data_IF_819122854063
#
_entry.id   IF_819122854063
#
_cell.length_a   1.000
_cell.length_b   1.000
_cell.length_c   1.000
_cell.angle_alpha   90.00
_cell.angle_beta   90.00
_cell.angle_gamma   90.00
#
_symmetry.space_group_name_H-M   'P 1'
#
loop_
_entity.id
_entity.type
_entity.pdbx_description
1 polymer ?
#
# COMPACT_ATOMS: atom_id res chain seq x y z
N UNK A 1 5.84 17.33 16.30
CA UNK A 1 5.19 16.49 15.51
C UNK A 1 4.34 15.72 16.32
N UNK A 2 2.79 16.11 15.49
CA UNK A 2 1.79 15.23 16.00
C UNK A 2 1.23 13.85 15.81
N UNK A 3 2.53 12.95 15.32
CA UNK A 3 2.15 11.37 14.87
C UNK A 3 2.57 10.73 15.74
N UNK A 4 1.16 9.71 16.20
CA UNK A 4 1.21 8.87 17.12
C UNK A 4 2.21 7.28 16.55
N UNK A 5 3.03 7.05 17.47
CA UNK A 5 3.47 5.39 17.14
C UNK A 5 2.50 4.16 17.73
N UNK A 6 2.13 3.67 16.43
CA UNK A 6 1.59 2.49 16.44
C UNK A 6 2.40 0.57 16.48
N UNK A 7 2.47 0.01 17.82
CA UNK A 7 3.19 -1.47 17.02
C UNK A 7 1.39 -2.39 16.10
N UNK A 8 2.19 -2.82 15.42
CA UNK A 8 0.94 -3.84 15.21
C UNK A 8 1.32 -5.08 14.46
N UNK A 9 0.49 -6.01 13.69
CA UNK A 9 0.63 -7.32 13.16
C UNK A 9 0.45 -7.42 11.68
N UNK A 10 0.97 -5.84 10.96
CA UNK A 10 0.64 -5.98 9.63
C UNK A 10 1.78 -6.88 8.75
N UNK A 11 1.97 -7.13 7.83
CA UNK A 11 3.07 -7.85 7.23
C UNK A 11 3.81 -6.12 6.59
N UNK A 12 5.05 -6.33 6.26
CA UNK A 12 6.21 -5.26 5.85
C UNK A 12 6.54 -4.70 7.18
N UNK A 13 7.39 -3.49 6.87
CA UNK A 13 8.42 -2.87 7.92
C UNK A 13 7.36 -1.33 7.76
N UNK A 14 8.15 -0.64 8.71
CA UNK A 14 7.40 0.90 9.15
C UNK A 14 6.95 1.36 7.89
N UNK A 15 5.80 2.17 8.34
CA UNK A 15 5.14 2.91 7.19
C UNK A 15 4.33 4.32 8.14
N UNK A 16 4.06 5.18 7.36
CA UNK A 16 3.22 6.47 7.93
C UNK A 16 1.77 6.15 7.32
N UNK A 17 0.81 6.94 8.44
CA UNK A 17 -0.63 6.87 7.70
C UNK A 17 -0.78 8.74 8.44
N UNK A 18 -1.93 9.49 7.66
CA UNK A 18 -2.01 10.82 7.69
C UNK A 18 -2.93 11.39 6.44
N UNK A 19 -3.18 12.32 7.07
CA UNK A 19 -4.84 12.98 5.90
C UNK A 19 -3.92 12.97 4.25
N UNK A 20 -5.37 12.92 3.59
CA UNK A 20 -4.92 13.09 2.09
C UNK A 20 -3.95 11.19 1.61
N UNK A 21 -4.38 10.64 2.38
CA UNK A 21 -3.60 9.01 1.98
C UNK A 21 -4.98 8.05 2.24
N UNK A 22 -5.53 7.83 1.27
CA UNK A 22 -6.78 6.63 1.16
C UNK A 22 -6.10 5.54 1.96
N UNK A 23 -7.07 5.30 2.61
CA UNK A 23 -6.37 3.86 3.22
C UNK A 23 -7.61 2.61 3.21
N UNK A 24 -7.75 1.46 2.79
CA UNK A 24 -8.33 0.47 2.60
C UNK A 24 -8.30 -0.76 3.43
N UNK A 25 -9.05 -1.25 4.00
CA UNK A 25 -8.74 -2.46 4.97
C UNK A 25 -9.93 -3.63 4.40
N UNK A 26 -9.87 -4.51 3.41
CA UNK A 26 -10.76 -5.47 3.08
C UNK A 26 -10.60 -6.30 3.89
N UNK A 27 -11.69 -6.63 4.82
CA UNK A 27 -11.37 -7.91 5.66
C UNK A 27 -12.50 -8.93 4.96
N UNK A 28 -11.84 -9.64 4.05
CA UNK A 28 -12.78 -10.73 3.03
C UNK A 28 -11.79 -12.84 3.17
N UNK A 29 -12.77 -13.14 2.76
CA UNK A 29 -12.19 -14.77 2.89
C UNK A 29 -11.69 -15.14 1.49
N UNK A 30 -10.25 -14.88 1.36
CA UNK A 30 -9.60 -15.73 0.27
C UNK A 30 -10.24 -16.71 -0.25
N UNK A 31 -10.72 -17.80 0.27
CA UNK A 31 -11.39 -19.38 0.29
C UNK A 31 -12.72 -18.38 -0.45
N UNK A 32 -13.56 -17.72 -0.10
CA UNK A 32 -14.79 -17.52 -0.75
C UNK A 32 -14.95 -16.89 -1.83
N UNK A 33 -13.71 -15.76 -1.76
CA UNK A 33 -13.52 -15.47 -3.11
C UNK A 33 -12.58 -16.00 -4.25
N UNK A 34 -12.40 -17.64 -4.48
CA UNK A 34 -11.98 -17.99 -4.86
C UNK A 34 -10.44 -17.45 -5.42
N UNK A 35 -9.63 -17.04 -4.61
CA UNK A 35 -8.32 -16.25 -4.49
C UNK A 35 -7.02 -16.65 -3.68
N UNK A 36 -5.89 -16.65 -4.62
CA UNK A 36 -4.56 -16.90 -3.79
C UNK A 36 -4.19 -15.29 -3.35
N UNK A 37 -3.35 -15.36 -2.21
CA UNK A 37 -2.62 -14.47 -1.96
C UNK A 37 -2.22 -13.71 -3.06
N UNK A 38 -1.14 -14.31 -4.19
CA UNK A 38 -0.85 -13.75 -4.91
C UNK A 38 -1.70 -12.61 -5.92
N UNK A 39 -2.82 -13.37 -6.46
CA UNK A 39 -3.89 -12.75 -7.26
C UNK A 39 -4.49 -11.90 -6.15
N UNK A 40 -4.81 -11.99 -5.14
CA UNK A 40 -5.70 -10.59 -4.06
C UNK A 40 -4.38 -9.55 -4.18
N UNK A 41 -3.35 -9.73 -4.07
CA UNK A 41 -2.47 -8.56 -4.63
C UNK A 41 -2.42 -7.50 -5.53
N UNK A 42 -2.36 -8.68 -6.61
CA UNK A 42 -2.61 -8.24 -7.90
C UNK A 42 -3.84 -7.14 -8.40
N UNK A 43 -4.72 -7.76 -7.92
CA UNK A 43 -5.85 -7.11 -7.53
C UNK A 43 -5.68 -5.50 -7.12
N UNK A 44 -5.55 -5.55 -5.98
CA UNK A 44 -5.06 -4.38 -4.97
C UNK A 44 -4.53 -3.45 -5.85
N UNK A 45 -3.45 -3.92 -6.63
CA UNK A 45 -2.27 -3.12 -7.21
C UNK A 45 -3.28 -2.20 -8.79
N UNK A 46 -3.89 -3.31 -9.43
CA UNK A 46 -4.86 -3.30 -10.49
C UNK A 46 -5.80 -2.39 -10.11
N UNK A 47 -6.56 -1.89 -8.94
CA UNK A 47 -7.69 -1.17 -8.65
C UNK A 47 -6.91 0.00 -8.61
N UNK A 48 -5.89 0.20 -7.68
CA UNK A 48 -5.22 1.59 -7.69
C UNK A 48 -4.37 1.99 -8.16
N UNK A 49 -4.16 1.48 -9.75
CA UNK A 49 -3.70 1.89 -10.86
C UNK A 49 -5.27 2.33 -11.54
N UNK A 50 -6.07 1.57 -11.54
CA UNK A 50 -7.34 1.99 -12.45
C UNK A 50 -7.75 3.52 -11.60
N UNK A 51 -7.65 4.00 -10.35
CA UNK A 51 -7.56 4.80 -9.30
C UNK A 51 -7.39 6.04 -9.95
N UNK A 52 -5.97 5.74 -10.13
CA UNK A 52 -4.74 6.81 -10.39
C UNK A 52 -5.02 7.43 -12.51
N UNK A 53 -5.56 6.15 -13.05
CA UNK A 53 -5.78 6.33 -14.07
C UNK A 53 -7.22 7.29 -14.00
N UNK A 54 -7.94 6.97 -13.78
CA UNK A 54 -9.13 8.38 -13.67
C UNK A 54 -8.60 9.67 -13.43
N UNK A 55 -7.82 10.10 -12.83
CA UNK A 55 -6.78 11.39 -12.38
C UNK A 55 -6.15 11.45 -13.57
N UNK A 56 -5.46 10.71 -14.38
CA UNK A 56 -4.92 11.02 -15.27
C UNK A 56 -3.62 10.69 -15.57
N UNK A 57 -2.98 9.70 -14.42
CA UNK A 57 -2.03 9.38 -13.59
C UNK A 57 -1.37 8.25 -13.76
N UNK A 58 -0.38 8.36 -14.78
CA UNK A 58 0.16 7.33 -15.41
C UNK A 58 1.20 5.69 -14.17
N UNK A 59 0.05 5.17 -13.45
CA UNK A 59 1.05 4.74 -12.58
C UNK A 59 0.93 3.05 -13.07
N UNK A 60 2.08 2.30 -12.15
CA UNK A 60 2.37 0.77 -12.59
C UNK A 60 2.58 0.07 -11.60
N UNK A 61 2.02 -1.61 -11.58
CA UNK A 61 3.13 -2.27 -10.29
C UNK A 61 4.19 -2.01 -10.23
N UNK A 62 4.58 -3.05 -8.99
CA UNK A 62 6.12 -2.84 -8.34
C UNK A 62 6.79 -3.97 -9.36
N UNK A 63 8.24 -3.89 -9.63
CA UNK A 63 8.99 -5.20 -10.17
C UNK A 63 8.82 -6.24 -9.15
N UNK A 64 9.22 -7.81 -9.54
CA UNK A 64 9.06 -9.04 -9.36
C UNK A 64 9.49 -8.67 -7.79
N UNK A 65 8.90 -9.06 -6.92
CA UNK A 65 9.31 -8.78 -5.39
C UNK A 65 8.40 -7.98 -4.87
N UNK A 66 8.19 -6.71 -5.47
CA UNK A 66 8.14 -5.82 -4.60
C UNK A 66 6.45 -5.46 -4.81
N UNK A 67 5.90 -4.84 -3.31
CA UNK A 67 4.28 -5.08 -3.75
C UNK A 67 3.68 -3.55 -3.72
N UNK A 68 3.05 -2.94 -4.34
CA UNK A 68 2.28 -1.81 -4.41
C UNK A 68 2.38 -0.58 -5.82
N UNK A 69 2.04 0.30 -5.88
CA UNK A 69 2.09 0.80 -7.39
C UNK A 69 3.12 2.19 -7.20
N UNK A 70 3.33 2.50 -8.11
CA UNK A 70 4.38 2.91 -8.34
C UNK A 70 4.22 4.27 -9.87
N UNK A 71 4.41 5.50 -9.59
CA UNK A 71 4.82 6.74 -10.92
C UNK A 71 5.99 6.75 -11.04
N UNK A 72 6.77 6.59 -12.24
CA UNK A 72 8.11 6.63 -12.07
C UNK A 72 8.83 5.34 -11.31
N UNK A 73 9.99 6.19 -10.54
CA UNK A 73 10.41 5.89 -9.40
C UNK A 73 10.08 6.03 -8.30
N UNK A 74 8.48 6.83 -8.43
CA UNK A 74 8.12 6.77 -7.37
C UNK A 74 6.96 5.74 -6.51
N UNK A 75 6.64 5.28 -5.47
CA UNK A 75 5.94 4.29 -4.28
C UNK A 75 4.70 5.57 -4.45
N UNK A 76 3.74 5.46 -4.95
CA UNK A 76 2.31 5.92 -4.22
C UNK A 76 1.18 4.69 -4.02
N UNK A 77 1.60 4.11 -4.05
CA UNK A 77 0.94 3.00 -3.32
C UNK A 77 1.14 1.64 -2.16
N UNK A 78 0.81 1.78 -0.89
CA UNK A 78 2.09 0.40 0.09
C UNK A 78 0.56 -0.54 -0.22
N UNK A 79 0.78 -1.92 -0.39
CA UNK A 79 0.31 -3.03 0.27
C UNK A 79 0.53 -3.40 1.40
N UNK A 80 0.00 -3.78 2.62
CA UNK A 80 0.46 -4.84 3.43
C UNK A 80 -0.57 -5.90 4.02
N UNK A 81 -0.57 -7.08 3.46
CA UNK A 81 -2.07 -7.71 4.40
C UNK A 81 -1.70 -9.31 4.55
N UNK A 82 -1.78 -9.10 5.95
CA UNK A 82 -1.75 -10.72 6.08
C UNK A 82 -2.96 -11.47 6.22
N UNK A 83 -2.39 -12.75 6.03
CA UNK A 83 -3.35 -13.36 5.82
C UNK A 83 -3.06 -14.65 7.07
N UNK A 84 -4.39 -15.02 7.53
CA UNK A 84 -4.31 -16.00 8.31
C UNK A 84 -6.03 -16.58 8.70
N UNK A 85 -5.52 -17.91 8.41
CA UNK A 85 -6.88 -18.58 8.13
C UNK A 85 -7.57 -18.52 6.78
N UNK A 86 -7.39 -17.78 5.95
CA UNK A 86 -7.56 -17.24 4.85
C UNK A 86 -8.30 -16.30 4.61
N UNK A 87 -8.63 -15.53 5.78
CA UNK A 87 -9.05 -14.23 5.85
C UNK A 87 -7.98 -12.96 5.87
N UNK A 88 -8.16 -12.16 5.33
CA UNK A 88 -7.24 -10.89 5.30
C UNK A 88 -7.58 -10.20 5.82
N UNK A 89 -6.18 -9.35 6.81
CA UNK A 89 -6.14 -8.35 7.25
C UNK A 89 -5.70 -7.09 6.51
N UNK A 90 -5.63 -5.96 7.64
CA UNK A 90 -5.34 -4.79 6.78
C UNK A 90 -5.15 -4.70 4.97
N UNK A 91 -4.82 -3.85 4.38
CA UNK A 91 -4.73 -3.62 3.04
C UNK A 91 -3.87 -2.62 2.45
N UNK A 92 -4.38 -1.86 1.88
CA UNK A 92 -3.42 -0.25 1.23
C UNK A 92 -3.37 0.65 1.61
N UNK A 93 -2.89 1.31 1.26
CA UNK A 93 -2.58 3.06 1.30
C UNK A 93 -2.18 3.49 0.23
N UNK A 94 -3.24 4.54 -0.33
CA UNK A 94 -2.59 4.97 -1.54
C UNK A 94 -2.87 7.10 -0.90
N UNK A 95 -1.32 7.63 -1.40
CA UNK A 95 -1.03 8.67 -1.74
C UNK A 95 -1.72 9.66 -2.59
N UNK A 96 -2.72 10.27 -2.34
CA UNK A 96 -3.21 11.32 -3.31
C UNK A 96 -2.83 12.79 -2.90
N UNK A 97 -2.13 13.48 -1.32
CA UNK A 97 -1.71 14.21 -1.74
C UNK A 97 -1.34 14.74 -0.27
N UNK A 98 -0.61 13.46 0.69
CA UNK A 98 -0.22 13.56 1.77
C UNK A 98 0.92 14.15 1.99
N UNK A 99 0.94 14.84 3.38
CA UNK A 99 2.38 15.44 3.71
C UNK A 99 3.47 14.58 3.39
N UNK A 100 4.60 14.09 2.65
CA UNK A 100 5.37 14.02 2.12
C UNK A 100 6.82 13.67 3.62
N UNK A 101 6.71 15.24 3.84
CA UNK A 101 7.76 15.37 4.77
C UNK A 101 7.60 14.45 6.29
N UNK A 102 6.52 13.45 6.75
CA UNK A 102 6.37 12.77 7.49
C UNK A 102 7.88 11.64 7.27
N UNK A 103 7.81 10.84 5.84
CA UNK A 103 8.30 9.99 5.18
C UNK A 103 9.92 10.01 5.28
N UNK A 104 10.16 11.55 5.21
CA UNK A 104 11.56 11.25 5.81
C UNK A 104 11.91 11.23 7.21
N UNK A 105 11.09 10.89 8.12
CA UNK A 105 11.07 10.79 9.52
C UNK A 105 11.16 8.88 10.06
N UNK A 106 10.65 8.38 8.85
CA UNK A 106 10.76 6.86 8.79
C UNK A 106 11.29 6.11 7.61
N UNK A 107 12.38 5.09 8.24
CA UNK A 107 13.30 4.23 7.09
C UNK A 107 13.21 3.25 6.95
N UNK A 108 11.61 2.67 5.96
CA UNK A 108 11.23 1.46 5.64
C UNK A 108 12.42 0.77 5.20
N UNK A 109 12.55 -0.36 5.88
CA UNK A 109 13.70 -1.01 4.59
C UNK A 109 13.78 -1.99 3.53
N UNK A 110 12.40 -1.75 3.63
CA UNK A 110 11.96 -2.01 1.25
C UNK A 110 11.51 -0.60 0.48
N UNK A 111 12.25 0.51 1.06
CA UNK A 111 12.01 2.01 0.41
C UNK A 111 13.44 3.10 0.31
N UNK A 112 13.98 2.19 -0.77
CA UNK A 112 15.17 3.15 -1.24
C UNK A 112 14.51 3.90 -2.33
N UNK A 113 14.21 5.16 -1.24
CA UNK A 113 13.67 6.69 -1.76
C UNK A 113 12.85 7.04 -2.31
N UNK A 114 12.20 7.31 -1.54
CA UNK A 114 10.86 8.41 -2.05
C UNK A 114 11.60 9.98 -2.22
N UNK A 115 11.65 9.71 -3.68
CA UNK A 115 11.62 11.26 -3.66
C UNK A 115 10.95 12.34 -3.67
N UNK A 116 10.53 13.21 -3.34
CA UNK A 116 9.54 14.89 -3.13
C UNK A 116 9.07 15.14 -4.78
#
# INVERSE_FOLDING_TARGET
MGAELHYTQRGGDITFHGPHQAILYPIISLRDIGHGARNYVEKLESSMIELASLYGVKARAGQAGETGVWVGERKIGAIGVPISSGITSHGLAFNIDPDLSYFKHVVPLQIKKLHP
#
